data_IF_115961775939
#
_entry.id   IF_115961775939
#
_cell.length_a   1.000
_cell.length_b   1.000
_cell.length_c   1.000
_cell.angle_alpha   90.00
_cell.angle_beta   90.00
_cell.angle_gamma   90.00
#
_symmetry.space_group_name_H-M   'P 1'
#
loop_
_entity.id
_entity.type
_entity.pdbx_description
1 polymer ?
#
# COMPACT_ATOMS: atom_id res chain seq x y z
N UNK A 1 -9.93 -1.40 51.13
CA UNK A 1 -9.12 -1.92 50.05
C UNK A 1 -9.71 -2.05 49.05
N UNK A 2 -8.81 -0.89 48.40
CA UNK A 2 -9.91 0.05 47.07
C UNK A 2 -9.51 -0.77 45.77
N UNK A 3 -10.52 -0.82 45.30
CA UNK A 3 -10.41 -1.47 43.84
C UNK A 3 -9.62 -0.57 42.88
N UNK A 4 -8.79 -0.88 42.13
CA UNK A 4 -8.06 -0.12 40.92
C UNK A 4 -8.61 -1.19 39.54
N UNK A 5 -9.32 -0.28 38.56
CA UNK A 5 -9.92 -1.32 37.29
C UNK A 5 -8.89 -1.08 36.50
N UNK A 6 -8.46 -1.85 35.60
CA UNK A 6 -7.43 -2.57 34.50
C UNK A 6 -7.81 -1.78 33.34
N UNK A 7 -7.50 -0.67 33.13
CA UNK A 7 -7.74 0.10 31.82
C UNK A 7 -6.47 -0.70 30.72
N UNK A 8 -7.10 -1.46 29.84
CA UNK A 8 -6.30 -2.22 28.80
C UNK A 8 -5.82 -0.75 27.70
N UNK A 9 -4.96 0.16 27.50
CA UNK A 9 -4.91 1.05 26.97
C UNK A 9 -5.07 0.26 25.17
N UNK A 10 -5.52 0.15 24.19
CA UNK A 10 -5.57 -0.04 22.53
C UNK A 10 -4.05 1.18 22.05
N UNK A 11 -3.40 0.06 22.36
CA UNK A 11 -1.77 0.89 21.45
C UNK A 11 -1.78 0.50 20.36
N UNK A 12 -2.85 0.79 19.36
CA UNK A 12 -2.24 0.92 17.86
C UNK A 12 -0.72 1.10 17.93
N UNK A 13 0.21 0.43 17.51
CA UNK A 13 1.25 1.05 16.97
C UNK A 13 0.69 1.88 16.06
N UNK A 14 1.07 2.92 16.04
CA UNK A 14 1.44 4.51 15.41
C UNK A 14 2.63 3.94 14.91
N UNK A 15 2.64 3.62 13.30
CA UNK A 15 3.89 3.13 12.81
C UNK A 15 4.22 4.10 12.30
N UNK A 16 5.14 5.38 13.24
CA UNK A 16 5.78 6.13 13.47
C UNK A 16 6.47 6.08 11.83
N UNK A 17 6.05 6.15 10.60
CA UNK A 17 7.35 6.74 9.56
C UNK A 17 8.31 7.57 10.03
N UNK A 18 8.90 7.10 10.94
CA UNK A 18 10.45 7.64 11.41
C UNK A 18 11.47 7.94 10.39
N UNK A 19 11.39 8.99 9.97
CA UNK A 19 11.91 9.21 8.87
C UNK A 19 11.96 10.81 7.96
N UNK A 20 10.67 11.10 8.16
CA UNK A 20 9.87 11.82 7.23
C UNK A 20 10.21 13.20 8.42
N UNK A 21 11.84 13.70 8.47
CA UNK A 21 11.89 15.16 9.02
C UNK A 21 11.37 15.73 8.13
N UNK A 22 10.17 16.38 9.02
CA UNK A 22 9.35 17.12 8.52
C UNK A 22 9.63 18.83 8.41
N UNK A 23 11.36 19.17 7.83
CA UNK A 23 10.79 20.64 7.52
C UNK A 23 9.90 21.09 7.23
N UNK A 24 9.33 22.14 7.58
CA UNK A 24 7.98 22.55 7.05
C UNK A 24 8.69 24.44 6.19
N UNK A 25 8.37 23.97 5.61
CA UNK A 25 8.52 25.12 4.40
C UNK A 25 10.14 24.92 3.47
N UNK A 26 9.45 23.89 2.16
CA UNK A 26 9.77 24.57 0.69
C UNK A 26 8.77 24.07 -0.10
N UNK A 27 7.49 24.88 -0.33
CA UNK A 27 6.90 24.56 -1.59
C UNK A 27 7.65 24.24 -2.54
N UNK A 28 7.48 23.71 -3.49
CA UNK A 28 8.16 23.75 -4.40
C UNK A 28 7.83 25.13 -5.03
N UNK A 29 8.55 26.33 -4.93
CA UNK A 29 8.45 27.59 -5.80
C UNK A 29 8.79 26.96 -6.98
N UNK A 30 7.17 26.79 -8.24
CA UNK A 30 7.76 26.82 -9.58
C UNK A 30 7.98 27.85 -10.22
N UNK A 31 9.88 28.11 -9.31
CA UNK A 31 10.45 28.91 -10.40
C UNK A 31 11.06 28.62 -11.51
N UNK A 32 10.09 28.35 -12.47
CA UNK A 32 10.71 28.57 -14.09
C UNK A 32 11.45 29.66 -13.60
N UNK A 33 12.48 29.98 -13.40
CA UNK A 33 13.41 30.92 -13.15
C UNK A 33 14.20 30.02 -14.07
N UNK A 34 14.58 29.78 -15.60
CA UNK A 34 14.76 29.85 -16.41
C UNK A 34 15.88 31.58 -16.31
N UNK A 35 16.28 32.17 -15.03
CA UNK A 35 17.26 33.53 -14.99
C UNK A 35 17.93 32.96 -16.52
N UNK A 36 18.06 33.39 -17.52
CA UNK A 36 18.66 33.60 -18.35
C UNK A 36 20.19 34.46 -17.99
N UNK A 37 20.69 33.67 -17.39
CA UNK A 37 21.70 33.91 -16.60
C UNK A 37 22.64 35.27 -17.79
N UNK A 38 22.63 36.66 -17.04
CA UNK A 38 23.40 36.87 -18.49
C UNK A 38 24.30 36.66 -18.78
N UNK A 39 25.13 35.61 -19.37
CA UNK A 39 26.56 35.24 -20.09
C UNK A 39 26.66 36.08 -21.04
N UNK A 40 26.53 37.34 -21.16
CA UNK A 40 27.07 38.10 -22.13
C UNK A 40 28.11 39.38 -21.18
N UNK A 41 28.77 38.81 -20.17
CA UNK A 41 29.32 40.12 -18.95
C UNK A 41 30.38 39.89 -20.35
N UNK A 42 30.30 41.37 -21.21
CA UNK A 42 31.22 41.73 -22.07
C UNK A 42 32.35 41.37 -21.60
N UNK A 43 33.18 39.89 -22.33
CA UNK A 43 34.00 39.71 -22.50
C UNK A 43 35.45 40.44 -23.08
N UNK A 44 36.63 41.25 -22.37
CA UNK A 44 37.32 42.14 -22.47
C UNK A 44 37.88 41.51 -23.52
N UNK A 45 38.05 41.68 -24.44
CA UNK A 45 39.47 40.84 -25.17
C UNK A 45 40.55 41.46 -25.46
N UNK A 46 41.54 40.81 -25.50
CA UNK A 46 42.47 41.47 -25.32
C UNK A 46 42.93 42.10 -26.85
N UNK A 47 43.59 42.88 -27.40
CA UNK A 47 43.84 43.72 -28.28
C UNK A 47 44.89 43.21 -29.01
N UNK A 48 45.61 41.98 -28.74
CA UNK A 48 46.50 41.80 -29.59
C UNK A 48 46.61 39.78 -29.63
N UNK A 49 46.61 38.75 -30.48
CA UNK A 49 46.53 37.46 -31.00
C UNK A 49 47.46 36.66 -29.77
N UNK A 50 48.59 37.29 -29.37
CA UNK A 50 49.27 36.26 -28.54
C UNK A 50 48.55 36.75 -27.13
N UNK A 51 48.16 37.36 -26.66
CA UNK A 51 47.19 37.88 -25.05
C UNK A 51 46.21 37.46 -25.59
N UNK A 52 45.67 37.21 -26.59
CA UNK A 52 44.42 36.29 -26.76
C UNK A 52 44.49 35.19 -26.44
N UNK A 53 45.55 34.30 -26.79
CA UNK A 53 45.84 33.10 -26.99
C UNK A 53 46.20 32.63 -25.53
N UNK A 54 46.71 33.47 -24.51
CA UNK A 54 47.46 33.56 -23.81
C UNK A 54 46.16 33.62 -22.80
N UNK A 55 44.69 34.18 -22.70
CA UNK A 55 43.71 34.16 -22.00
C UNK A 55 42.64 32.79 -22.27
N UNK A 56 42.60 32.74 -23.37
CA UNK A 56 42.09 31.32 -23.61
C UNK A 56 42.52 29.86 -22.64
N UNK A 57 43.86 30.21 -22.93
CA UNK A 57 44.32 28.77 -21.91
C UNK A 57 44.45 29.44 -20.67
N UNK A 58 44.40 30.42 -19.94
CA UNK A 58 44.22 31.03 -18.77
C UNK A 58 42.39 30.27 -18.31
N UNK A 59 41.23 30.49 -19.42
CA UNK A 59 40.10 30.29 -19.10
C UNK A 59 40.04 29.02 -19.06
N UNK A 60 40.59 28.45 -19.92
CA UNK A 60 40.54 26.46 -20.62
C UNK A 60 40.79 26.30 -18.72
N UNK A 61 42.07 26.92 -18.22
CA UNK A 61 43.15 26.07 -17.27
C UNK A 61 42.15 25.99 -15.93
N UNK A 62 41.04 27.54 -15.78
CA UNK A 62 40.09 27.46 -14.49
C UNK A 62 39.09 26.88 -14.84
N UNK A 63 38.74 26.28 -16.15
CA UNK A 63 37.02 25.32 -16.22
C UNK A 63 37.86 24.27 -15.95
N UNK A 64 38.56 23.45 -16.73
CA UNK A 64 39.79 22.79 -16.03
C UNK A 64 39.61 22.30 -14.49
N UNK A 65 40.53 22.83 -13.70
CA UNK A 65 40.55 22.89 -12.61
C UNK A 65 39.32 23.32 -11.59
N UNK A 66 38.13 23.95 -12.18
CA UNK A 66 36.65 23.69 -11.09
C UNK A 66 36.44 22.37 -11.35
N UNK A 67 36.38 21.56 -12.30
CA UNK A 67 35.81 19.97 -12.51
C UNK A 67 36.48 18.65 -12.17
N UNK A 68 38.05 19.15 -11.13
CA UNK A 68 38.76 18.25 -10.88
C UNK A 68 37.87 17.74 -9.96
N UNK A 69 37.94 15.84 -9.41
CA UNK A 69 37.53 15.55 -8.54
C UNK A 69 36.24 15.58 -8.55
N UNK A 70 35.56 15.32 -9.49
CA UNK A 70 34.01 14.79 -9.47
C UNK A 70 33.35 13.78 -8.49
N UNK A 71 32.21 13.62 -7.80
CA UNK A 71 31.30 14.54 -8.38
C UNK A 71 30.84 15.87 -7.66
N UNK A 72 30.84 16.91 -8.72
CA UNK A 72 30.26 18.27 -8.45
C UNK A 72 28.69 18.47 -8.93
N UNK A 73 27.71 19.73 -8.04
CA UNK A 73 26.80 19.90 -8.57
C UNK A 73 26.53 20.78 -9.94
N UNK A 74 25.29 20.76 -10.13
CA UNK A 74 25.02 21.68 -11.52
C UNK A 74 25.75 22.78 -11.27
N UNK A 75 25.74 23.83 -10.93
CA UNK A 75 26.28 24.99 -10.84
C UNK A 75 27.74 25.03 -10.91
N UNK A 76 28.55 24.23 -10.77
CA UNK A 76 29.79 23.80 -10.88
C UNK A 76 30.39 23.21 -12.49
N UNK A 77 29.57 22.27 -12.95
CA UNK A 77 29.21 22.33 -14.11
C UNK A 77 28.60 23.12 -15.30
N UNK A 78 27.85 23.66 -14.76
CA UNK A 78 27.71 25.30 -15.64
C UNK A 78 28.90 26.11 -15.33
N UNK A 79 29.20 26.17 -14.78
CA UNK A 79 30.75 27.28 -14.08
C UNK A 79 31.53 26.98 -15.14
N UNK A 80 32.06 26.02 -15.19
CA UNK A 80 32.98 25.42 -16.34
C UNK A 80 32.77 25.11 -17.77
N UNK A 81 31.53 25.28 -17.80
CA UNK A 81 30.30 25.27 -19.04
C UNK A 81 30.94 26.45 -19.81
N UNK A 82 30.07 27.90 -18.88
CA UNK A 82 30.99 29.02 -19.42
C UNK A 82 32.54 29.49 -19.79
N UNK A 83 33.19 29.14 -18.74
CA UNK A 83 34.90 29.30 -19.28
C UNK A 83 35.34 28.49 -20.18
N UNK A 84 34.50 27.25 -20.86
CA UNK A 84 34.91 26.62 -21.96
C UNK A 84 34.72 27.60 -23.47
N UNK A 85 33.16 28.26 -22.81
CA UNK A 85 32.45 28.75 -23.98
C UNK A 85 33.49 29.63 -24.44
N UNK A 86 33.54 30.70 -23.48
CA UNK A 86 34.75 32.25 -23.30
C UNK A 86 35.55 31.89 -23.62
N UNK A 87 36.88 31.00 -23.46
CA UNK A 87 38.31 30.11 -23.87
C UNK A 87 38.06 29.95 -25.82
N UNK A 88 36.94 28.97 -26.08
CA UNK A 88 36.32 28.97 -27.17
C UNK A 88 36.22 31.06 -28.08
N UNK A 89 35.75 31.00 -27.89
CA UNK A 89 35.14 32.68 -28.35
C UNK A 89 36.81 33.57 -28.42
N UNK A 90 37.55 33.18 -27.59
CA UNK A 90 38.61 34.30 -27.19
C UNK A 90 39.44 33.73 -28.52
N UNK A 91 39.86 32.28 -28.97
CA UNK A 91 40.42 31.33 -30.02
C UNK A 91 39.69 32.23 -31.27
N UNK A 92 38.06 32.21 -31.37
CA UNK A 92 37.88 32.18 -33.02
C UNK A 92 38.12 33.67 -32.76
N UNK A 93 38.26 34.52 -32.20
CA UNK A 93 38.37 36.10 -32.81
C UNK A 93 40.30 35.92 -33.22
N UNK A 94 40.71 35.00 -32.87
CA UNK A 94 42.29 35.13 -33.76
C UNK A 94 42.51 35.26 -35.18
N UNK A 95 42.39 36.15 -36.07
CA UNK A 95 42.87 36.54 -37.28
C UNK A 95 43.58 34.95 -38.12
N UNK A 96 43.10 34.67 -38.97
CA UNK A 96 43.58 33.52 -39.50
C UNK A 96 45.73 34.04 -40.19
N UNK A 97 45.61 35.12 -40.56
CA UNK A 97 47.15 35.33 -40.81
C UNK A 97 47.24 35.57 -39.64
N UNK A 98 47.43 35.55 -38.34
CA UNK A 98 48.35 35.84 -37.24
C UNK A 98 49.48 35.12 -37.02
N UNK A 99 50.78 35.04 -36.24
CA UNK A 99 51.89 34.37 -36.08
C UNK A 99 51.60 33.12 -35.14
N UNK A 100 50.10 33.20 -34.59
CA UNK A 100 50.02 32.13 -33.71
C UNK A 100 48.38 31.27 -33.96
N UNK A 101 48.01 31.55 -35.70
CA UNK A 101 47.06 31.12 -35.78
C UNK A 101 46.30 29.24 -35.93
N UNK A 102 47.86 28.92 -36.15
CA UNK A 102 47.67 27.32 -35.91
C UNK A 102 47.65 26.92 -34.82
N UNK A 103 48.53 27.88 -33.88
CA UNK A 103 48.15 26.88 -32.36
C UNK A 103 46.91 26.87 -31.86
N UNK A 104 46.31 28.70 -32.03
CA UNK A 104 44.96 28.48 -31.79
C UNK A 104 44.28 27.85 -32.38
N UNK A 105 44.42 27.32 -33.99
CA UNK A 105 43.00 26.47 -34.67
C UNK A 105 42.94 25.01 -33.41
N UNK A 106 44.95 24.42 -33.01
CA UNK A 106 44.89 23.31 -31.99
C UNK A 106 44.09 23.38 -31.16
N UNK A 107 44.21 24.72 -30.36
CA UNK A 107 44.07 24.27 -28.80
C UNK A 107 42.01 24.75 -29.18
N UNK A 108 41.46 25.15 -30.43
CA UNK A 108 40.22 25.43 -30.60
C UNK A 108 39.23 23.86 -30.89
N UNK A 109 40.04 22.85 -31.62
CA UNK A 109 39.61 21.90 -31.15
C UNK A 109 39.22 20.85 -29.98
N UNK A 110 40.65 20.67 -29.47
CA UNK A 110 40.42 20.54 -27.69
C UNK A 110 39.47 20.78 -27.22
N UNK A 111 39.49 22.23 -27.11
CA UNK A 111 38.69 23.14 -26.19
C UNK A 111 36.52 22.54 -26.70
N UNK A 112 36.99 22.87 -27.56
CA UNK A 112 35.19 22.77 -28.32
C UNK A 112 35.07 20.57 -27.69
N UNK A 113 36.00 20.08 -27.71
CA UNK A 113 36.02 18.54 -27.42
C UNK A 113 35.52 18.90 -25.86
N UNK A 114 36.06 19.40 -25.33
CA UNK A 114 36.17 19.49 -23.64
C UNK A 114 34.67 20.08 -23.16
N UNK A 115 34.28 20.96 -23.78
CA UNK A 115 33.08 21.87 -23.65
C UNK A 115 32.12 20.83 -24.49
N UNK A 116 31.88 19.80 -25.36
CA UNK A 116 30.98 18.99 -25.10
C UNK A 116 30.72 17.80 -24.10
N UNK A 117 32.09 17.47 -23.56
CA UNK A 117 32.25 16.84 -22.27
C UNK A 117 32.03 17.33 -21.32
N UNK A 118 32.05 18.51 -21.01
CA UNK A 118 31.29 19.47 -19.98
C UNK A 118 29.70 19.92 -19.92
N UNK A 119 29.28 19.62 -21.21
CA UNK A 119 27.97 20.02 -21.68
C UNK A 119 27.15 18.60 -21.29
N UNK A 120 27.31 17.54 -21.85
CA UNK A 120 27.37 16.28 -21.80
C UNK A 120 26.47 16.05 -20.02
N UNK A 121 27.67 16.13 -19.17
CA UNK A 121 27.81 16.08 -17.97
C UNK A 121 27.04 16.69 -17.05
N UNK A 122 26.82 18.44 -17.33
CA UNK A 122 26.10 19.19 -17.31
C UNK A 122 24.55 18.72 -17.55
N UNK A 123 24.47 18.11 -18.83
CA UNK A 123 22.59 17.49 -18.76
C UNK A 123 22.50 16.34 -17.91
N UNK A 124 23.65 15.54 -17.89
CA UNK A 124 23.48 13.98 -16.77
C UNK A 124 23.25 14.47 -14.98
N UNK A 125 23.94 15.58 -15.04
CA UNK A 125 24.07 15.88 -13.51
C UNK A 125 22.06 16.70 -13.11
N UNK A 126 21.99 17.71 -13.95
CA UNK A 126 20.64 18.23 -13.96
C UNK A 126 19.75 16.78 -14.22
N UNK A 127 19.48 15.68 -15.20
CA UNK A 127 18.56 14.67 -14.44
C UNK A 127 18.85 14.34 -13.56
N UNK A 128 19.67 13.87 -13.01
CA UNK A 128 20.01 13.17 -12.01
C UNK A 128 19.31 14.35 -10.77
N UNK A 129 19.78 15.41 -10.67
CA UNK A 129 18.81 16.15 -9.53
C UNK A 129 17.56 16.01 -10.06
N UNK A 130 16.66 16.15 -11.17
CA UNK A 130 15.40 16.34 -11.37
C UNK A 130 14.94 14.58 -11.46
N UNK A 131 15.48 13.52 -11.33
CA UNK A 131 14.83 12.66 -10.93
C UNK A 131 15.24 12.37 -9.48
N UNK A 132 16.24 13.01 -8.28
CA UNK A 132 16.18 12.68 -6.78
C UNK A 132 14.69 13.44 -6.39
N UNK A 133 14.65 14.68 -7.06
CA UNK A 133 13.50 15.62 -6.56
C UNK A 133 11.55 14.93 -7.19
N UNK A 134 11.69 14.35 -8.26
CA UNK A 134 10.47 14.15 -8.64
C UNK A 134 9.90 12.39 -8.03
N UNK A 135 11.37 11.86 -7.42
CA UNK A 135 10.97 10.77 -6.77
C UNK A 135 11.13 10.74 -5.03
N UNK A 136 11.29 11.92 -4.56
CA UNK A 136 10.51 13.00 -3.09
C UNK A 136 9.18 13.30 -3.36
N UNK A 137 8.95 14.06 -4.58
CA UNK A 137 7.73 14.14 -4.81
C UNK A 137 6.53 12.66 -4.66
N UNK A 138 6.95 11.83 -5.78
CA UNK A 138 6.05 10.83 -5.71
C UNK A 138 6.05 9.54 -4.33
N UNK A 139 7.16 9.76 -3.44
CA UNK A 139 7.20 9.25 -2.46
C UNK A 139 5.98 9.65 -1.01
N UNK A 140 6.39 11.11 -0.95
CA UNK A 140 5.85 12.38 -0.34
C UNK A 140 4.07 12.06 -0.72
N UNK A 141 3.62 11.87 -1.67
CA UNK A 141 2.33 11.55 -2.29
C UNK A 141 1.95 10.31 -1.62
N UNK A 142 2.71 9.42 -1.89
CA UNK A 142 2.89 7.84 -1.36
C UNK A 142 2.07 7.46 -0.10
N UNK A 143 3.32 8.70 0.70
CA UNK A 143 2.98 8.84 1.95
C UNK A 143 1.71 8.91 2.31
N UNK A 144 1.23 10.38 2.05
CA UNK A 144 -0.02 11.24 1.97
C UNK A 144 -0.94 10.60 1.99
N UNK A 145 -1.29 9.44 0.55
CA UNK A 145 -2.15 8.83 0.50
C UNK A 145 -2.86 8.02 1.40
N UNK A 146 -1.59 7.42 2.39
CA UNK A 146 -1.95 6.24 3.13
C UNK A 146 -2.11 6.70 4.70
N UNK A 147 -1.75 8.43 5.10
CA UNK A 147 -1.68 8.71 6.03
C UNK A 147 -3.52 8.71 6.80
N UNK A 148 -3.76 8.22 7.77
CA UNK A 148 -4.86 8.76 8.73
C UNK A 148 -5.56 6.95 8.52
N UNK A 149 -5.12 6.00 8.43
CA UNK A 149 -6.01 4.62 7.96
C UNK A 149 -6.94 4.78 8.40
N UNK A 150 -8.01 3.85 8.51
CA UNK A 150 -8.51 2.16 7.16
C UNK A 150 -7.96 3.13 5.89
N UNK A 151 -8.20 2.38 5.03
CA UNK A 151 -8.34 2.84 3.07
C UNK A 151 -8.54 1.71 2.44
N UNK A 152 -9.38 1.89 1.72
CA UNK A 152 -9.56 0.75 0.31
C UNK A 152 -7.98 -0.02 0.06
N UNK A 153 -8.21 -1.15 -0.94
CA UNK A 153 -7.60 -1.82 -1.31
C UNK A 153 -7.00 -1.15 -2.43
N UNK A 154 -7.75 0.11 -3.07
CA UNK A 154 -7.46 0.71 -4.48
C UNK A 154 -6.22 1.90 -4.04
N UNK A 155 -6.61 2.46 -2.76
CA UNK A 155 -5.83 3.39 -2.08
C UNK A 155 -4.96 2.85 -1.66
N UNK A 156 -4.63 1.74 -1.35
CA UNK A 156 -3.04 1.03 -1.05
C UNK A 156 -2.40 0.78 -2.02
N UNK A 157 -3.10 0.30 -3.17
CA UNK A 157 -2.55 0.00 -4.50
C UNK A 157 -1.89 1.47 -5.21
N UNK A 158 -2.79 2.05 -5.19
CA UNK A 158 -2.71 3.72 -5.82
C UNK A 158 -1.18 4.06 -5.12
N UNK A 159 -0.83 3.86 -3.74
CA UNK A 159 0.52 4.10 -2.76
C UNK A 159 1.88 3.44 -3.42
N UNK A 160 1.61 2.06 -3.29
CA UNK A 160 2.49 0.88 -3.82
C UNK A 160 2.95 1.49 -5.07
N UNK A 161 2.25 1.28 -6.43
CA UNK A 161 2.31 2.31 -7.71
C UNK A 161 3.28 3.51 -7.85
N UNK A 162 2.84 4.63 -6.76
CA UNK A 162 3.63 5.75 -6.43
C UNK A 162 5.15 5.26 -5.48
N UNK A 163 5.07 4.45 -4.74
CA UNK A 163 6.62 4.15 -4.03
C UNK A 163 7.19 3.18 -5.16
N UNK A 164 6.68 2.66 -6.05
CA UNK A 164 7.71 1.68 -7.51
C UNK A 164 8.15 2.69 -7.93
N UNK A 165 7.66 4.15 -8.55
CA UNK A 165 7.66 4.77 -9.51
C UNK A 165 9.19 5.73 -8.71
N UNK A 166 8.80 5.70 -7.67
CA UNK A 166 9.81 6.67 -6.73
C UNK A 166 11.37 5.89 -6.56
N UNK A 167 10.93 4.54 -6.70
CA UNK A 167 12.45 3.88 -6.60
C UNK A 167 13.11 3.70 -8.10
N UNK A 168 11.80 3.64 -9.19
CA UNK A 168 12.73 3.35 -10.42
C UNK A 168 13.46 4.67 -10.48
N UNK A 169 13.12 5.83 -10.21
CA UNK A 169 13.38 7.14 -10.13
C UNK A 169 14.65 7.24 -9.65
N UNK A 170 15.10 6.61 -8.78
CA UNK A 170 16.46 6.90 -7.92
C UNK A 170 17.60 5.40 -8.20
N UNK A 171 16.91 4.90 -8.65
CA UNK A 171 17.47 3.66 -9.30
C UNK A 171 18.38 4.08 -10.21
N UNK A 172 17.50 4.96 -11.16
CA UNK A 172 17.96 5.04 -12.23
C UNK A 172 18.94 6.54 -12.77
N UNK A 173 19.29 6.97 -11.14
CA UNK A 173 20.48 7.96 -11.14
C UNK A 173 21.51 7.37 -11.22
N UNK A 174 22.69 8.34 -12.08
CA UNK A 174 24.31 7.44 -12.49
C UNK A 174 24.88 7.66 -10.53
N UNK A 175 25.48 6.82 -11.01
CA UNK A 175 27.02 6.77 -9.50
C UNK A 175 27.84 7.64 -9.21
N UNK A 176 27.79 8.53 -10.36
CA UNK A 176 28.76 9.24 -10.64
C UNK A 176 28.11 10.54 -10.51
N UNK A 177 27.27 10.76 -10.24
CA UNK A 177 26.29 12.04 -9.91
C UNK A 177 26.83 12.79 -8.21
N UNK A 178 26.04 14.04 -8.44
CA UNK A 178 26.55 14.20 -7.18
C UNK A 178 25.20 13.98 -6.18
N UNK A 179 24.05 13.86 -6.84
CA UNK A 179 23.23 13.15 -5.80
C UNK A 179 22.88 11.94 -5.60
N UNK A 180 24.07 11.37 -5.90
CA UNK A 180 24.15 9.37 -6.16
C UNK A 180 23.86 9.22 -4.41
N UNK A 181 24.61 9.53 -3.41
CA UNK A 181 24.80 8.97 -2.34
C UNK A 181 23.54 9.34 -1.65
N UNK A 182 23.15 10.90 -1.50
CA UNK A 182 21.38 10.70 -1.16
C UNK A 182 20.53 10.00 -1.56
N UNK A 183 20.22 9.59 -2.80
CA UNK A 183 19.69 8.82 -3.82
C UNK A 183 19.92 7.07 -3.39
N UNK A 184 20.99 6.56 -2.87
CA UNK A 184 21.18 5.76 -2.21
C UNK A 184 20.41 5.53 -1.15
N UNK A 185 20.78 6.04 0.03
CA UNK A 185 19.82 6.16 1.27
C UNK A 185 18.57 6.45 1.07
N UNK A 186 18.26 7.04 0.14
CA UNK A 186 16.29 7.33 0.33
C UNK A 186 15.99 5.94 -0.18
N UNK A 187 16.82 5.48 -1.35
CA UNK A 187 16.53 3.53 -1.83
C UNK A 187 15.77 3.07 -1.05
N UNK A 188 16.80 2.82 -0.17
CA UNK A 188 16.64 1.78 0.62
C UNK A 188 15.63 2.24 1.93
N UNK A 189 15.35 3.47 2.31
CA UNK A 189 14.13 3.52 3.22
C UNK A 189 12.63 3.55 2.36
N UNK A 190 12.45 4.22 1.08
CA UNK A 190 11.89 3.72 0.02
C UNK A 190 11.03 2.06 -0.51
N UNK A 191 12.26 1.24 -0.50
CA UNK A 191 12.18 -0.04 -0.52
C UNK A 191 10.96 -1.05 1.00
N UNK A 192 11.84 0.12 2.04
CA UNK A 192 11.37 -0.18 3.19
C UNK A 192 9.81 0.07 3.87
N UNK A 193 9.30 0.89 2.88
CA UNK A 193 8.14 1.66 3.24
C UNK A 193 7.22 0.84 2.14
N UNK A 194 7.96 0.78 1.16
CA UNK A 194 6.77 -0.26 0.23
C UNK A 194 6.08 -1.24 0.33
N UNK A 195 7.65 -2.21 0.86
CA UNK A 195 7.71 -3.65 2.17
C UNK A 195 6.05 -3.72 3.01
N UNK A 196 6.22 -2.07 3.57
CA UNK A 196 4.77 -2.58 4.54
C UNK A 196 3.71 -2.08 3.86
N UNK A 197 3.95 -1.06 2.69
CA UNK A 197 2.30 -0.97 1.66
C UNK A 197 2.00 -2.49 1.19
N UNK A 198 2.92 -3.41 0.95
CA UNK A 198 2.72 -4.88 0.40
C UNK A 198 2.06 -5.65 1.08
N UNK A 199 2.52 -5.23 2.10
CA UNK A 199 2.14 -6.05 3.44
C UNK A 199 0.83 -5.87 3.70
N UNK A 200 0.19 -4.33 4.31
CA UNK A 200 -1.39 -4.02 4.41
C UNK A 200 -2.37 -4.10 2.95
N UNK A 201 -1.93 -4.16 1.64
CA UNK A 201 -2.47 -4.61 0.49
C UNK A 201 -2.52 -7.09 0.45
N UNK A 202 -1.49 -7.08 1.06
CA UNK A 202 -2.31 -8.66 0.95
C UNK A 202 -3.04 -9.32 2.13
N UNK A 203 -2.55 -8.13 3.41
CA UNK A 203 -3.42 -8.39 4.12
C UNK A 203 -5.42 -7.77 3.90
N UNK A 204 -5.26 -6.18 3.07
CA UNK A 204 -6.87 -6.16 2.60
C UNK A 204 -7.50 -7.39 1.69
N UNK A 205 -6.35 -7.96 0.77
CA UNK A 205 -6.58 -8.86 -0.54
C UNK A 205 -7.36 -9.94 0.30
N UNK A 206 -6.59 -10.69 1.57
CA UNK A 206 -7.04 -11.70 2.84
C UNK A 206 -8.87 -11.32 3.54
N UNK A 207 -8.94 -10.54 3.40
CA UNK A 207 -10.36 -9.80 4.31
C UNK A 207 -11.15 -9.94 3.53
N UNK A 208 -11.13 -9.11 1.95
CA UNK A 208 -11.44 -9.10 1.08
C UNK A 208 -12.60 -10.62 0.44
N UNK A 209 -11.38 -12.05 0.36
CA UNK A 209 -11.44 -12.81 0.02
C UNK A 209 -12.65 -13.77 1.36
N UNK A 210 -11.97 -13.07 2.60
CA UNK A 210 -12.71 -13.97 3.79
C UNK A 210 -14.41 -13.37 3.57
N UNK A 211 -14.66 -12.27 3.71
CA UNK A 211 -16.02 -11.68 3.47
C UNK A 211 -16.82 -12.49 2.15
N UNK A 212 -15.80 -12.66 1.07
CA UNK A 212 -17.04 -13.33 0.23
C UNK A 212 -16.54 -14.63 0.74
N UNK A 213 -15.56 -15.60 1.06
CA UNK A 213 -16.43 -16.56 1.69
C UNK A 213 -17.47 -17.08 2.85
N UNK A 214 -17.52 -16.03 3.61
CA UNK A 214 -18.60 -15.77 4.44
C UNK A 214 -19.98 -15.62 3.84
N UNK A 215 -19.97 -14.36 3.10
CA UNK A 215 -21.08 -14.09 2.15
C UNK A 215 -21.78 -15.22 1.70
N UNK A 216 -21.12 -15.90 0.49
CA UNK A 216 -21.29 -17.07 0.31
C UNK A 216 -22.12 -17.96 1.10
N UNK A 217 -21.54 -18.05 1.93
CA UNK A 217 -22.07 -19.43 2.94
C UNK A 217 -22.76 -18.47 3.69
N UNK A 218 -23.45 -17.49 4.20
CA UNK A 218 -24.57 -16.56 4.65
C UNK A 218 -25.84 -16.47 3.74
N UNK A 219 -25.54 -16.09 2.63
CA UNK A 219 -26.70 -16.45 1.27
C UNK A 219 -26.82 -18.05 0.97
N UNK A 220 -25.93 -18.93 0.88
CA UNK A 220 -26.40 -20.10 0.70
C UNK A 220 -27.74 -20.58 2.19
N UNK A 221 -27.19 -20.46 2.96
CA UNK A 221 -27.83 -21.18 4.34
C UNK A 221 -29.12 -20.08 4.37
N UNK A 222 -28.82 -18.55 3.89
CA UNK A 222 -30.58 -17.92 4.38
C UNK A 222 -31.32 -18.32 3.43
N UNK A 223 -30.85 -19.09 2.01
CA UNK A 223 -32.26 -19.20 0.89
C UNK A 223 -32.73 -20.74 1.51
N UNK A 224 -32.06 -21.83 2.12
CA UNK A 224 -32.46 -22.88 2.38
C UNK A 224 -34.04 -23.36 2.56
N UNK A 225 -34.49 -22.04 3.83
CA UNK A 225 -35.81 -22.39 3.61
C UNK A 225 -36.88 -22.55 2.48
N UNK A 226 -36.52 -21.28 1.74
CA UNK A 226 -37.15 -21.09 0.14
C UNK A 226 -36.97 -22.38 -0.52
N UNK A 227 -35.71 -23.26 -0.71
CA UNK A 227 -35.71 -24.34 -1.37
C UNK A 227 -36.41 -25.87 -0.31
N UNK A 228 -36.35 -25.36 0.71
CA UNK A 228 -37.38 -26.51 1.68
C UNK A 228 -38.50 -26.10 0.97
N UNK A 229 -38.94 -25.07 1.47
CA UNK A 229 -40.73 -24.68 1.04
C UNK A 229 -41.01 -25.01 -0.61
N UNK A 230 -39.85 -24.89 -1.64
CA UNK A 230 -40.17 -25.23 -2.72
C UNK A 230 -39.42 -26.67 -3.62
N UNK A 231 -39.29 -27.86 -2.40
CA UNK A 231 -39.59 -28.93 -2.25
C UNK A 231 -37.66 -29.82 -3.22
N UNK A 232 -37.02 -28.64 -3.50
CA UNK A 232 -35.46 -28.74 -3.88
C UNK A 232 -34.26 -28.49 -3.15
N UNK A 233 -34.70 -28.68 -1.73
CA UNK A 233 -33.35 -28.97 -0.90
C UNK A 233 -33.54 -30.37 -0.57
N UNK A 234 -32.16 -30.82 0.12
CA UNK A 234 -31.91 -32.16 0.71
C UNK A 234 -31.89 -31.85 2.19
N UNK A 235 -32.26 -33.37 2.36
CA UNK A 235 -32.68 -33.17 4.07
C UNK A 235 -34.33 -32.06 4.38
N UNK A 236 -34.59 -32.28 5.67
CA UNK A 236 -35.62 -31.68 6.56
C UNK A 236 -35.21 -30.62 6.97
N UNK A 237 -34.03 -30.09 7.24
CA UNK A 237 -33.56 -28.53 7.17
C UNK A 237 -32.82 -27.56 5.95
N UNK A 238 -32.67 -28.24 5.33
CA UNK A 238 -32.39 -28.08 3.54
C UNK A 238 -31.06 -28.50 3.40
N UNK A 239 -29.99 -29.07 4.39
CA UNK A 239 -28.75 -29.06 4.11
C UNK A 239 -28.61 -30.42 5.01
N UNK A 240 -27.35 -31.47 4.35
CA UNK A 240 -26.99 -32.13 5.59
C UNK A 240 -25.89 -32.05 6.85
N UNK A 241 -26.21 -32.76 7.18
CA UNK A 241 -25.37 -32.63 8.68
C UNK A 241 -23.18 -32.11 8.61
N UNK A 242 -23.41 -33.16 7.46
CA UNK A 242 -21.57 -33.48 7.10
C UNK A 242 -21.46 -32.05 6.28
N UNK A 243 -22.60 -31.37 5.07
CA UNK A 243 -22.45 -29.98 4.29
C UNK A 243 -21.75 -29.03 5.19
N UNK A 244 -22.80 -29.06 6.47
CA UNK A 244 -23.06 -27.94 7.21
C UNK A 244 -21.22 -27.65 7.97
N UNK A 245 -21.36 -29.12 8.41
CA UNK A 245 -19.79 -29.34 9.28
C UNK A 245 -18.71 -28.22 8.30
N UNK A 246 -18.60 -29.29 7.55
CA UNK A 246 -17.86 -28.47 6.05
C UNK A 246 -17.23 -27.17 5.81
N UNK A 247 -18.82 -26.88 5.48
CA UNK A 247 -18.56 -25.09 5.39
C UNK A 247 -18.31 -24.35 6.68
N UNK A 248 -18.66 -24.99 7.86
CA UNK A 248 -18.11 -24.09 8.70
C UNK A 248 -16.19 -24.44 9.40
N UNK A 249 -15.96 -25.58 8.51
CA UNK A 249 -14.29 -25.94 8.53
C UNK A 249 -13.75 -25.01 8.04
N UNK A 250 -14.50 -24.40 6.20
CA UNK A 250 -13.89 -23.58 5.90
C UNK A 250 -14.01 -22.03 6.46
N UNK A 251 -15.21 -21.50 6.95
CA UNK A 251 -14.80 -20.53 7.78
C UNK A 251 -13.66 -20.01 8.64
N UNK A 252 -13.89 -21.34 9.53
CA UNK A 252 -12.80 -21.46 10.26
C UNK A 252 -11.35 -21.18 10.47
N UNK A 253 -11.07 -21.95 8.96
CA UNK A 253 -9.66 -22.01 8.22
C UNK A 253 -9.68 -20.36 7.69
N UNK A 254 -10.81 -19.73 6.96
CA UNK A 254 -10.44 -18.68 6.34
C UNK A 254 -10.29 -17.43 7.30
N UNK A 255 -11.38 -17.22 8.37
CA UNK A 255 -10.85 -16.15 9.60
C UNK A 255 -9.22 -16.44 10.19
N UNK A 256 -8.55 -17.95 10.53
CA UNK A 256 -7.74 -17.92 11.00
C UNK A 256 -6.93 -17.43 10.25
N UNK A 257 -6.79 -17.25 8.31
CA UNK A 257 -5.66 -16.66 7.54
C UNK A 257 -5.79 -15.25 7.95
N UNK A 258 -6.69 -14.69 8.67
CA UNK A 258 -6.52 -13.25 9.15
C UNK A 258 -5.84 -13.00 10.38
N UNK A 259 -5.48 -14.06 10.98
CA UNK A 259 -4.66 -13.46 12.39
C UNK A 259 -3.32 -13.21 12.49
N UNK A 260 -3.07 -12.97 13.28
CA UNK A 260 -1.64 -11.19 13.43
C UNK A 260 -0.52 -11.43 13.03
N UNK A 261 -0.20 -10.26 12.90
CA UNK A 261 0.09 -9.47 13.68
C UNK A 261 -0.86 -7.70 13.05
N UNK A 262 -1.80 -8.16 11.72
CA UNK A 262 -2.36 -7.50 11.72
C UNK A 262 -3.83 -7.44 10.99
N UNK A 263 -3.76 -8.63 10.54
CA UNK A 263 -5.14 -9.03 10.48
C UNK A 263 -6.66 -8.97 11.43
N UNK A 264 -6.32 -9.45 12.63
CA UNK A 264 -7.08 -9.17 14.13
C UNK A 264 -7.35 -7.80 14.25
N UNK A 265 -6.86 -6.63 13.96
CA UNK A 265 -7.13 -5.33 13.87
C UNK A 265 -7.70 -5.00 13.02
N UNK A 266 -8.53 -5.49 11.66
CA UNK A 266 -9.57 -4.86 10.94
C UNK A 266 -10.93 -5.02 10.97
N UNK A 267 -11.37 -4.03 10.92
CA UNK A 267 -12.64 -3.79 11.66
C UNK A 267 -13.26 -4.65 11.78
N UNK A 268 -13.78 -5.08 10.06
CA UNK A 268 -14.41 -6.69 10.31
C UNK A 268 -14.66 -8.08 10.56
N UNK A 269 -13.21 -8.38 11.37
CA UNK A 269 -12.72 -9.58 12.19
C UNK A 269 -13.39 -9.74 13.09
N UNK A 270 -14.47 -8.79 13.93
CA UNK A 270 -15.02 -8.96 15.26
C UNK A 270 -16.82 -9.45 14.36
N UNK A 271 -17.01 -8.90 13.73
CA UNK A 271 -17.50 -9.28 13.18
C UNK A 271 -18.07 -10.87 12.35
N UNK A 272 -17.29 -11.00 11.66
CA UNK A 272 -16.99 -12.28 11.18
C UNK A 272 -16.67 -13.24 12.35
N UNK A 273 -15.99 -13.22 13.07
CA UNK A 273 -16.16 -14.02 14.31
C UNK A 273 -17.01 -13.66 15.07
N UNK A 274 -18.03 -13.23 15.40
CA UNK A 274 -19.27 -13.14 15.79
C UNK A 274 -20.09 -14.28 14.94
N UNK A 275 -20.06 -13.72 13.77
CA UNK A 275 -20.69 -14.96 12.46
C UNK A 275 -20.61 -16.04 12.60
N UNK A 276 -19.10 -16.68 12.71
CA UNK A 276 -18.73 -17.88 13.09
C UNK A 276 -19.32 -18.41 14.22
N UNK A 277 -19.01 -17.76 15.20
CA UNK A 277 -19.89 -17.99 16.56
C UNK A 277 -21.09 -18.96 16.04
N UNK A 278 -22.14 -17.92 15.68
CA UNK A 278 -23.51 -18.06 15.63
C UNK A 278 -23.63 -19.42 14.72
N UNK A 279 -22.56 -19.75 13.70
CA UNK A 279 -22.63 -20.81 12.91
C UNK A 279 -22.22 -21.91 13.96
N UNK A 280 -21.39 -21.86 14.96
CA UNK A 280 -20.94 -23.19 15.71
C UNK A 280 -22.12 -23.66 16.70
N UNK A 281 -22.35 -22.56 17.07
CA UNK A 281 -23.84 -22.42 18.24
C UNK A 281 -25.01 -23.75 17.56
N UNK A 282 -24.88 -23.34 15.92
CA UNK A 282 -26.30 -24.54 15.00
C UNK A 282 -25.53 -25.86 14.80
N UNK A 283 -23.75 -25.84 14.69
CA UNK A 283 -23.74 -27.07 14.83
C UNK A 283 -23.74 -28.16 16.40
N UNK A 284 -23.81 -27.01 17.56
CA UNK A 284 -23.94 -27.25 18.56
C UNK A 284 -25.42 -28.10 19.07
N UNK A 285 -26.39 -27.24 18.19
CA UNK A 285 -27.67 -27.74 18.75
C UNK A 285 -27.94 -29.02 18.05
N UNK A 286 -27.33 -28.78 16.25
CA UNK A 286 -27.81 -30.05 15.87
C UNK A 286 -27.27 -30.75 16.16
N UNK A 287 -26.24 -31.23 17.05
CA UNK A 287 -25.39 -32.52 17.35
C UNK A 287 -26.28 -33.17 18.83
N UNK A 288 -26.74 -31.84 19.67
CA UNK A 288 -28.09 -32.12 20.81
C UNK A 288 -29.03 -33.19 20.28
N UNK A 289 -29.27 -32.12 19.00
CA UNK A 289 -30.54 -32.91 18.22
C UNK A 289 -30.18 -34.63 17.85
N UNK A 290 -29.62 -34.70 17.51
CA UNK A 290 -28.71 -35.90 16.81
C UNK A 290 -28.69 -37.21 17.78
N UNK A 291 -27.92 -36.71 19.21
CA UNK A 291 -28.00 -37.20 20.16
C UNK A 291 -29.18 -37.69 20.80
N UNK A 292 -30.22 -36.44 21.00
CA UNK A 292 -31.27 -36.98 21.50
C UNK A 292 -32.07 -37.93 20.60
N UNK A 293 -32.03 -37.81 19.59
CA UNK A 293 -33.05 -38.73 18.84
C UNK A 293 -32.41 -40.08 18.40
N UNK A 294 -31.02 -40.10 18.02
CA UNK A 294 -30.30 -42.07 18.61
C UNK A 294 -30.52 -42.04 20.39
N UNK A 295 -31.22 -41.57 21.40
CA UNK A 295 -31.24 -42.19 22.86
C UNK A 295 -32.85 -41.81 22.96
N UNK A 296 -33.46 -41.97 22.10
CA UNK A 296 -34.83 -41.36 22.37
C UNK A 296 -35.85 -41.91 20.66
N UNK A 297 -35.19 -43.73 20.78
CA UNK A 297 -35.72 -44.01 19.13
C UNK A 297 -37.35 -44.08 19.24
N UNK A 298 -38.01 -44.48 20.49
CA UNK A 298 -39.40 -44.75 20.66
C UNK A 298 -40.12 -43.02 20.48
N UNK A 299 -39.57 -41.97 20.48
CA UNK A 299 -39.96 -40.43 20.27
C UNK A 299 -40.37 -40.41 18.94
N UNK A 300 -39.63 -41.05 17.83
CA UNK A 300 -39.58 -40.74 16.88
C UNK A 300 -41.27 -41.72 15.72
N UNK A 301 -41.51 -42.64 16.76
CA UNK A 301 -42.76 -43.27 16.26
C UNK A 301 -44.31 -42.61 16.22
N UNK A 302 -43.69 -41.51 17.11
CA UNK A 302 -44.87 -40.13 17.44
C UNK A 302 -45.23 -39.74 15.87
N UNK A 303 -46.35 -38.68 15.93
CA UNK A 303 -46.95 -37.54 14.75
C UNK A 303 -46.00 -36.24 14.80
N UNK A 304 -44.68 -36.33 15.65
CA UNK A 304 -43.32 -34.95 15.70
C UNK A 304 -42.43 -35.55 14.61
N UNK A 305 -42.35 -35.89 13.78
CA UNK A 305 -41.20 -36.41 12.73
C UNK A 305 -41.77 -35.15 11.71
N UNK A 306 -42.23 -34.69 11.59
CA UNK A 306 -42.41 -33.05 10.48
C UNK A 306 -41.47 -31.91 11.02
N UNK A 307 -41.54 -31.71 12.29
CA UNK A 307 -40.91 -30.77 13.04
C UNK A 307 -39.89 -30.38 13.71
N UNK A 308 -39.12 -31.71 13.97
CA UNK A 308 -38.02 -32.06 14.28
C UNK A 308 -37.97 -31.34 15.79
N UNK A 309 -38.69 -31.62 16.35
CA UNK A 309 -39.28 -30.67 17.88
C UNK A 309 -38.05 -31.15 18.65
N UNK A 310 -37.65 -31.19 20.09
CA UNK A 310 -36.84 -31.75 20.51
C UNK A 310 -36.64 -30.44 22.16
N UNK A 311 -36.07 -31.07 23.16
CA UNK A 311 -36.43 -30.76 24.78
C UNK A 311 -35.03 -29.47 24.63
N UNK A 312 -36.04 -28.12 24.97
CA UNK A 312 -34.88 -26.75 25.36
C UNK A 312 -33.88 -27.04 26.08
N UNK A 313 -34.13 -27.65 27.10
CA UNK A 313 -33.12 -27.78 28.57
C UNK A 313 -31.96 -28.62 27.61
N UNK A 314 -31.80 -29.39 26.65
CA UNK A 314 -30.97 -29.98 25.66
C UNK A 314 -29.69 -28.56 25.47
N UNK A 315 -30.16 -27.47 25.45
CA UNK A 315 -29.56 -26.58 24.91
C UNK A 315 -29.48 -25.18 25.65
N UNK A 316 -28.92 -24.12 25.58
CA UNK A 316 -28.95 -22.71 26.05
C UNK A 316 -30.11 -22.17 25.16
N UNK A 317 -31.48 -22.12 26.20
CA UNK A 317 -32.55 -21.84 25.81
C UNK A 317 -33.15 -19.99 26.11
N UNK A 318 -32.14 -19.46 26.91
CA UNK A 318 -31.96 -18.50 26.94
C UNK A 318 -31.54 -17.49 26.13
N UNK A 319 -30.05 -17.91 25.62
CA UNK A 319 -29.79 -17.60 24.55
C UNK A 319 -30.41 -17.14 22.85
N UNK A 320 -31.38 -18.48 22.76
CA UNK A 320 -31.96 -18.79 21.86
C UNK A 320 -33.58 -18.16 21.63
N UNK A 321 -34.16 -17.70 23.03
CA UNK A 321 -35.40 -16.72 22.72
C UNK A 321 -34.53 -15.33 23.14
N UNK A 322 -33.68 -15.06 23.62
CA UNK A 322 -33.31 -13.41 23.85
C UNK A 322 -32.48 -13.36 22.85
N UNK A 323 -31.45 -13.52 22.18
CA UNK A 323 -30.79 -13.30 20.60
C UNK A 323 -31.14 -13.85 19.49
N UNK A 324 -31.93 -14.81 19.61
CA UNK A 324 -32.38 -15.51 17.95
C UNK A 324 -33.70 -15.45 17.97
N UNK A 325 -34.66 -14.65 19.28
CA UNK A 325 -35.96 -14.80 18.75
C UNK A 325 -36.70 -16.40 18.48
N UNK A 326 -36.15 -17.69 19.32
CA UNK A 326 -36.77 -18.73 18.99
C UNK A 326 -38.09 -18.94 19.60
N UNK A 327 -38.45 -19.55 18.55
CA UNK A 327 -40.33 -19.83 18.87
C UNK A 327 -40.25 -21.44 19.92
N UNK A 328 -40.88 -21.46 21.02
CA UNK A 328 -41.09 -22.57 21.86
C UNK A 328 -42.62 -23.20 21.31
N UNK A 329 -42.31 -24.53 21.63
CA UNK A 329 -44.02 -25.15 21.38
C UNK A 329 -44.22 -26.29 23.01
N UNK A 330 -45.26 -26.88 22.43
CA UNK A 330 -45.58 -27.38 23.86
C UNK A 330 -45.46 -27.02 25.47
N UNK A 331 -46.20 -26.28 25.80
CA UNK A 331 -45.73 -25.24 26.95
C UNK A 331 -44.96 -24.83 27.26
N UNK A 332 -43.89 -24.53 25.85
CA UNK A 332 -42.47 -23.88 26.00
C UNK A 332 -41.44 -24.80 26.44
N UNK A 333 -41.54 -26.04 26.31
CA UNK A 333 -40.62 -27.09 26.71
C UNK A 333 -39.61 -27.55 25.60
N UNK A 334 -40.03 -27.73 24.39
CA UNK A 334 -39.43 -27.90 22.86
C UNK A 334 -39.23 -26.72 22.25
N UNK A 335 -38.28 -26.96 21.62
CA UNK A 335 -38.31 -26.62 19.71
C UNK A 335 -38.04 -26.70 18.93
N UNK A 336 -38.33 -26.49 17.61
CA UNK A 336 -38.18 -26.99 16.13
C UNK A 336 -36.56 -26.77 16.00
N UNK A 337 -35.55 -27.54 15.57
CA UNK A 337 -34.20 -27.67 15.07
C UNK A 337 -34.34 -27.12 13.74
N UNK A 338 -35.18 -27.01 12.99
CA UNK A 338 -35.14 -26.10 11.80
C UNK A 338 -35.20 -24.97 11.59
N UNK A 339 -36.40 -24.34 12.64
CA UNK A 339 -36.56 -23.18 12.50
C UNK A 339 -35.61 -22.41 13.78
N UNK A 340 -34.79 -23.05 14.55
CA UNK A 340 -33.54 -22.51 15.32
C UNK A 340 -32.56 -22.47 14.39
N UNK A 341 -32.39 -23.52 13.87
CA UNK A 341 -31.18 -22.77 12.41
C UNK A 341 -31.41 -21.97 12.00
N UNK A 342 -32.53 -21.50 11.14
CA UNK A 342 -32.59 -20.46 10.36
C UNK A 342 -32.83 -19.28 10.96
N UNK A 343 -33.06 -19.43 11.95
CA UNK A 343 -33.20 -17.97 13.26
C UNK A 343 -31.50 -17.58 13.53
N UNK A 344 -30.69 -18.47 13.54
CA UNK A 344 -29.49 -18.63 13.56
C UNK A 344 -28.47 -18.11 12.51
N UNK A 345 -28.81 -18.79 11.50
CA UNK A 345 -28.32 -18.21 9.88
C UNK A 345 -28.76 -17.01 9.65
N UNK A 346 -30.11 -16.79 9.83
CA UNK A 346 -30.45 -15.33 9.45
C UNK A 346 -29.91 -14.29 10.39
N UNK A 347 -29.44 -13.97 11.38
CA UNK A 347 -28.90 -13.07 12.52
C UNK A 347 -27.54 -13.31 12.02
N UNK A 348 -26.56 -14.50 11.81
CA UNK A 348 -25.31 -14.64 11.08
C UNK A 348 -25.26 -13.92 9.86
N UNK A 349 -26.32 -14.03 9.27
CA UNK A 349 -26.00 -13.47 7.61
C UNK A 349 -25.91 -11.66 8.05
N UNK A 350 -27.10 -11.21 9.08
CA UNK A 350 -27.21 -9.96 9.40
C UNK A 350 -26.09 -9.51 9.99
N UNK A 351 -24.67 -10.17 10.76
CA UNK A 351 -23.36 -9.70 10.57
C UNK A 351 -22.65 -9.47 9.77
N UNK A 352 -22.33 -10.88 8.73
CA UNK A 352 -21.75 -10.71 7.64
C UNK A 352 -21.80 -9.44 6.88
N UNK A 353 -23.50 -8.74 6.72
CA UNK A 353 -24.05 -8.28 5.87
C UNK A 353 -23.59 -6.44 6.63
N UNK A 354 -22.91 -6.40 8.08
CA UNK A 354 -22.99 -5.03 8.39
C UNK A 354 -21.33 -5.01 8.12
N UNK A 355 -20.47 -6.05 8.20
CA UNK A 355 -18.93 -6.62 8.13
C UNK A 355 -18.92 -6.01 6.81
N UNK A 356 -19.42 -6.28 5.74
CA UNK A 356 -19.23 -5.82 4.56
C UNK A 356 -19.83 -4.19 4.52
N UNK A 357 -20.76 -3.66 4.95
CA UNK A 357 -21.03 -2.21 4.81
C UNK A 357 -19.72 -1.56 5.41
N UNK A 358 -18.96 -2.01 6.49
CA UNK A 358 -17.82 -1.12 6.57
C UNK A 358 -16.56 -1.43 5.70
N UNK A 359 -15.93 -2.31 5.32
CA UNK A 359 -15.52 -2.12 4.04
C UNK A 359 -15.48 -0.93 3.09
N UNK A 360 -17.10 -0.80 2.58
CA UNK A 360 -17.84 -0.22 1.54
C UNK A 360 -17.57 1.68 2.41
N UNK A 361 -17.42 1.86 3.58
CA UNK A 361 -17.37 2.87 4.20
C UNK A 361 -15.90 3.48 4.02
#
# INVERSE_FOLDING_TARGET
MKHVPFVVAASIPVVFFAGCSVNPLLLPANSRQSETFRDESELDLPTTPKAQLAKARELAWEAAVIVQNPPHPVETWQKARVKWRQAIRVLEAIATETSVATQAQQRLTVYRTNYAAIDDRLETEQAAVSQLESAQALAWQAAVTVQKPPHTLAVWQSADRKWQQAIAQLEAIPAVSSVSSQSQEKLAIYRRNQKVIQQQIATQKKTLTALATFKTTANYLKDLPTQVAAGQAVGQVGIEYQDYVDRLQLLKTTLAELQPPQGSQHPIYTDLAEALRDYELGITIWQAYQKFKRDNVEWLRGSDSYDQLFPISLVDGNTLMEKYQVTTYLDGSKISLKFTLWAIWDRAKQVVDRAEQEIKS
#
